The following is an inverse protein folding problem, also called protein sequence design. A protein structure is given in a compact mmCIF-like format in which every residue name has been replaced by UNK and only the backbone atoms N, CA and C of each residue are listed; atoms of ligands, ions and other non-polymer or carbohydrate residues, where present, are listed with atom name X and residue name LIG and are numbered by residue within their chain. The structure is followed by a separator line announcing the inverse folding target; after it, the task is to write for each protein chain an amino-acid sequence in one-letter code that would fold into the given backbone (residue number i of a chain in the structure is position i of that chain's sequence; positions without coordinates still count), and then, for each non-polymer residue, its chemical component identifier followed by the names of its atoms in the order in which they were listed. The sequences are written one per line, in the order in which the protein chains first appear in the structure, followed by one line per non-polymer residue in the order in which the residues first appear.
data_IF_192023338997
#
_entry.id   IF_192023338997
#
_cell.length_a   1.000
_cell.length_b   1.000
_cell.length_c   1.000
_cell.angle_alpha   90.00
_cell.angle_beta   90.00
_cell.angle_gamma   90.00
#
_symmetry.space_group_name_H-M   'P 1'
#
loop_
_entity.id
_entity.type
_entity.pdbx_description
1 polymer ?
#
# COMPACT_ATOMS: atom_id res chain seq x y z
N UNK A 1 11.39 3.11 -15.61
CA UNK A 1 10.38 2.61 -14.54
C UNK A 1 9.95 2.71 -13.05
N UNK A 2 11.08 2.05 -13.01
CA UNK A 2 11.39 2.10 -11.10
C UNK A 2 12.37 2.89 -10.88
N UNK A 3 12.56 4.35 -11.83
CA UNK A 3 13.60 5.00 -11.37
C UNK A 3 12.42 6.26 -11.34
N UNK A 4 11.27 6.49 -11.92
CA UNK A 4 10.42 6.76 -11.46
C UNK A 4 9.32 7.14 -9.98
N UNK A 5 9.40 5.63 -9.76
CA UNK A 5 9.10 5.45 -8.25
C UNK A 5 9.63 5.82 -7.15
N UNK A 6 11.22 5.83 -7.34
CA UNK A 6 12.21 6.32 -6.86
C UNK A 6 12.36 7.86 -6.44
N UNK A 7 12.29 8.41 -7.29
CA UNK A 7 12.11 10.11 -7.97
C UNK A 7 10.96 9.84 -6.41
N UNK A 8 9.70 9.65 -6.79
CA UNK A 8 8.41 10.13 -6.06
C UNK A 8 8.96 10.11 -4.70
N UNK A 9 9.51 8.67 -4.49
CA UNK A 9 9.62 8.29 -3.13
C UNK A 9 10.48 9.83 -2.64
N UNK A 10 11.79 10.01 -3.00
CA UNK A 10 12.96 10.90 -2.88
C UNK A 10 12.21 12.31 -2.36
N UNK A 11 11.56 12.49 -3.49
CA UNK A 11 11.20 13.94 -4.03
C UNK A 11 9.58 14.69 -3.11
N UNK A 12 8.66 13.60 -2.89
CA UNK A 12 7.62 13.51 -2.50
C UNK A 12 7.40 12.80 -1.04
N UNK A 13 8.43 11.97 -0.36
CA UNK A 13 8.08 11.07 1.02
C UNK A 13 7.26 10.25 0.98
N UNK A 14 6.61 9.81 -0.10
CA UNK A 14 5.89 8.12 -0.81
C UNK A 14 6.67 6.97 0.23
N UNK A 15 5.38 6.49 1.00
CA UNK A 15 5.92 5.51 2.17
C UNK A 15 5.47 4.08 1.72
N UNK A 16 4.53 4.08 0.69
CA UNK A 16 4.08 3.19 0.29
C UNK A 16 3.22 3.19 -0.76
N UNK A 17 3.68 1.57 -1.76
CA UNK A 17 2.72 2.23 -3.39
C UNK A 17 1.51 1.05 -3.23
N UNK A 18 0.36 1.59 -3.35
CA UNK A 18 -0.78 0.66 -3.80
C UNK A 18 -1.47 0.25 -4.88
N UNK A 19 -1.06 -1.15 -4.55
CA UNK A 19 -2.02 -2.01 -5.70
C UNK A 19 -3.01 -2.56 -6.24
N UNK A 20 -4.15 -2.37 -6.84
CA UNK A 20 -5.03 -2.38 -7.47
C UNK A 20 -5.40 -3.64 -7.69
N UNK A 21 -4.50 -4.53 -8.48
CA UNK A 21 -4.60 -5.65 -9.03
C UNK A 21 -3.72 -6.64 -8.40
N UNK A 22 -3.94 -8.25 -8.24
CA UNK A 22 -2.93 -8.57 -7.20
C UNK A 22 -2.52 -9.42 -8.10
N UNK A 23 -1.92 -9.56 -9.10
CA UNK A 23 -1.45 -10.11 -9.98
C UNK A 23 -0.22 -8.86 -10.23
N UNK A 24 -0.36 -7.70 -10.34
CA UNK A 24 0.79 -6.63 -10.26
C UNK A 24 1.47 -6.73 -9.16
N UNK A 25 0.63 -6.97 -8.28
CA UNK A 25 1.28 -6.73 -6.81
C UNK A 25 2.63 -7.63 -6.60
N UNK A 26 2.20 -9.14 -7.12
CA UNK A 26 2.67 -10.35 -7.11
C UNK A 26 4.27 -9.59 -7.56
N UNK A 27 4.07 -9.45 -8.85
CA UNK A 27 4.78 -9.05 -9.52
C UNK A 27 6.05 -8.30 -9.38
N UNK A 28 5.62 -7.23 -8.76
CA UNK A 28 5.87 -5.64 -8.55
C UNK A 28 7.02 -5.90 -7.11
N UNK A 29 5.97 -6.74 -6.36
CA UNK A 29 6.87 -7.57 -4.76
C UNK A 29 8.25 -8.28 -5.14
N UNK A 30 8.41 -8.62 -5.92
CA UNK A 30 9.44 -9.86 -6.53
C UNK A 30 10.30 -8.84 -7.18
N UNK A 31 10.10 -7.73 -8.02
CA UNK A 31 11.02 -6.74 -8.93
C UNK A 31 11.64 -5.87 -8.30
N UNK A 32 11.08 -5.40 -6.81
CA UNK A 32 11.12 -3.98 -6.06
C UNK A 32 12.29 -4.19 -4.86
N UNK A 33 12.58 -5.32 -4.62
CA UNK A 33 14.24 -5.32 -3.84
C UNK A 33 15.38 -5.38 -4.91
N UNK A 34 15.47 -5.63 -6.32
CA UNK A 34 16.40 -5.66 -7.14
C UNK A 34 16.14 -4.05 -7.41
N UNK A 35 15.67 -2.90 -6.85
CA UNK A 35 15.97 -1.70 -6.86
C UNK A 35 16.34 -0.67 -5.48
N UNK A 36 16.16 -1.91 -4.15
CA UNK A 36 16.24 -1.65 -3.14
C UNK A 36 15.30 -1.02 -2.10
N UNK A 37 13.90 -1.61 -2.78
CA UNK A 37 12.90 -0.95 -1.96
C UNK A 37 12.26 -1.95 -0.94
N UNK A 38 11.64 -2.21 0.13
CA UNK A 38 11.80 -3.45 0.84
C UNK A 38 10.71 -4.31 0.27
N UNK A 39 10.35 -5.38 0.54
CA UNK A 39 9.17 -6.32 -0.45
C UNK A 39 7.63 -5.80 0.15
N UNK A 40 7.51 -4.90 1.36
CA UNK A 40 6.54 -4.68 2.32
C UNK A 40 5.98 -2.98 1.58
N UNK A 41 6.92 -2.34 0.95
CA UNK A 41 6.79 -1.47 0.32
C UNK A 41 5.72 -1.55 -0.33
N UNK A 42 4.82 -2.52 -0.93
CA UNK A 42 3.54 -2.39 -1.83
C UNK A 42 2.70 -3.59 -1.51
N UNK A 43 1.46 -2.31 -1.08
CA UNK A 43 0.49 -3.12 -0.31
C UNK A 43 -0.77 -3.33 -1.40
N UNK A 44 -2.20 -4.33 -0.98
CA UNK A 44 -3.06 -3.98 -2.00
C UNK A 44 -3.90 -2.64 -1.54
N UNK A 45 -4.99 -2.30 -2.50
CA UNK A 45 -5.63 -1.19 -2.25
C UNK A 45 -6.82 -1.83 -1.05
N UNK A 46 -7.34 -2.85 -1.32
CA UNK A 46 -8.36 -3.27 -0.36
C UNK A 46 -8.19 -3.34 1.20
N UNK A 47 -6.21 -3.66 1.45
CA UNK A 47 -5.67 -3.81 2.95
C UNK A 47 -5.55 -2.66 3.20
N UNK A 48 -5.54 -1.72 2.19
CA UNK A 48 -4.66 0.11 3.00
C UNK A 48 -6.72 0.58 3.22
N UNK A 49 -7.24 0.20 1.81
CA UNK A 49 -8.90 0.94 2.71
C UNK A 49 -9.42 0.00 3.88
N UNK A 50 -8.94 -1.44 4.08
CA UNK A 50 -9.28 -1.99 5.20
C UNK A 50 -9.04 -1.56 6.71
N UNK A 51 -7.71 -0.96 6.65
CA UNK A 51 -6.47 -0.64 7.88
C UNK A 51 -7.50 0.91 8.07
N UNK A 52 -7.90 1.51 6.52
CA UNK A 52 -8.25 2.90 6.83
C UNK A 52 -9.79 3.29 7.28
N UNK A 53 -10.47 2.45 7.44
CA UNK A 53 -12.19 2.12 8.24
C UNK A 53 -11.92 2.24 9.44
N UNK A 54 -13.02 3.07 9.93
CA UNK A 54 -13.09 3.46 11.44
C UNK A 54 -14.43 3.03 11.54
N UNK A 55 -14.97 1.78 11.83
CA UNK A 55 -15.97 1.76 12.40
C UNK A 55 -16.77 2.04 13.39
N UNK A 56 -17.36 3.11 13.77
CA UNK A 56 -18.15 3.35 15.17
C UNK A 56 -18.95 2.96 15.37
N UNK A 57 -18.75 1.83 16.44
CA UNK A 57 -19.82 1.05 17.23
C UNK A 57 -20.17 2.40 18.57
N UNK A 58 -21.37 2.73 17.60
CA UNK A 58 -21.88 4.01 18.63
C UNK A 58 -23.20 3.52 18.18
N UNK A 59 -23.74 2.54 18.94
CA UNK A 59 -25.12 2.24 19.65
C UNK A 59 -24.95 1.06 20.75
N UNK A 60 -24.67 0.52 21.89
CA UNK A 60 -25.28 0.47 23.49
C UNK A 60 -26.63 0.90 23.17
N UNK A 61 -27.68 0.35 22.89
CA UNK A 61 -28.96 -0.01 22.69
C UNK A 61 -29.76 -0.15 24.04
N UNK A 62 -29.59 1.37 25.09
CA UNK A 62 -30.46 0.58 26.33
C UNK A 62 -31.71 0.04 26.15
N UNK A 63 -32.07 -1.28 26.07
CA UNK A 63 -32.96 -1.65 25.73
C UNK A 63 -33.11 -3.40 26.57
#
# INVERSE_FOLDING_TARGET
RMEALKQVVDDHGVTHMAAICAICKTQFAKVLPYYGFEMDTIISVHQLVGDAIVLTTDAKTPG
#
